data_IF_753922040535
#
_entry.id   IF_753922040535
#
_cell.length_a   1.000
_cell.length_b   1.000
_cell.length_c   1.000
_cell.angle_alpha   90.00
_cell.angle_beta   90.00
_cell.angle_gamma   90.00
#
_symmetry.space_group_name_H-M   'P 1'
#
loop_
_entity.id
_entity.type
_entity.pdbx_description
1 polymer ?
#
# COMPACT_ATOMS: atom_id res chain seq x y z
N UNK A 1 17.89 -6.14 -17.22
CA UNK A 1 16.74 -6.65 -17.27
C UNK A 1 16.39 -8.15 -16.98
N UNK A 2 17.51 -9.08 -17.28
CA UNK A 2 17.50 -10.49 -17.58
C UNK A 2 17.27 -11.06 -16.46
N UNK A 3 17.88 -10.72 -15.00
CA UNK A 3 17.51 -11.28 -13.76
C UNK A 3 16.05 -11.29 -13.45
N UNK A 4 15.49 -10.41 -13.86
CA UNK A 4 13.70 -10.37 -12.91
C UNK A 4 13.22 -11.38 -14.08
N UNK A 5 13.32 -11.20 -14.62
CA UNK A 5 12.93 -12.58 -15.99
C UNK A 5 13.01 -13.87 -15.39
N UNK A 6 14.60 -14.54 -15.33
CA UNK A 6 14.98 -15.81 -14.52
C UNK A 6 14.72 -16.05 -13.87
N UNK A 7 14.66 -15.04 -12.05
CA UNK A 7 13.82 -14.87 -11.17
C UNK A 7 12.56 -15.89 -11.20
N UNK A 8 11.40 -14.73 -12.18
CA UNK A 8 10.44 -15.57 -12.59
C UNK A 8 9.85 -16.66 -13.05
N UNK A 9 10.49 -16.49 -13.84
CA UNK A 9 10.68 -18.14 -14.80
C UNK A 9 10.88 -19.45 -13.79
N UNK A 10 11.82 -18.93 -12.79
CA UNK A 10 12.52 -20.28 -12.03
C UNK A 10 10.98 -20.48 -11.05
N UNK A 11 10.61 -19.07 -10.43
CA UNK A 11 9.68 -19.33 -9.55
C UNK A 11 7.89 -19.66 -9.77
N UNK A 12 7.65 -19.59 -11.10
CA UNK A 12 6.49 -19.76 -11.94
C UNK A 12 5.54 -20.53 -11.44
N UNK A 13 6.01 -21.79 -11.14
CA UNK A 13 5.26 -23.19 -10.25
C UNK A 13 5.30 -23.42 -9.02
N UNK A 14 5.58 -22.67 -8.41
CA UNK A 14 6.06 -22.78 -6.59
C UNK A 14 4.79 -22.72 -6.08
N UNK A 15 4.39 -24.03 -5.42
CA UNK A 15 3.25 -23.97 -4.85
C UNK A 15 3.37 -23.15 -3.77
N UNK A 16 1.84 -22.96 -3.16
CA UNK A 16 2.17 -21.72 -1.91
C UNK A 16 2.47 -22.24 -0.49
N UNK A 17 2.79 -23.99 -0.29
CA UNK A 17 3.38 -24.06 0.48
C UNK A 17 5.27 -23.57 0.65
N UNK A 18 5.61 -23.89 -0.39
CA UNK A 18 6.74 -23.12 -1.27
C UNK A 18 7.10 -21.80 -0.65
N UNK A 19 5.92 -20.71 -1.15
CA UNK A 19 6.04 -19.32 -0.86
C UNK A 19 5.93 -19.40 0.48
N UNK A 20 5.27 -19.59 1.23
CA UNK A 20 4.84 -19.75 2.83
C UNK A 20 6.24 -20.38 3.64
N UNK A 21 7.19 -20.74 3.06
CA UNK A 21 8.92 -21.21 3.73
C UNK A 21 9.64 -20.33 3.34
N UNK A 22 9.34 -19.35 2.93
CA UNK A 22 10.94 -18.06 2.79
C UNK A 22 10.49 -17.07 3.98
N UNK A 23 11.67 -17.15 4.26
CA UNK A 23 11.56 -16.22 5.61
C UNK A 23 12.04 -14.80 4.59
N UNK A 24 11.05 -13.46 4.23
CA UNK A 24 10.91 -12.21 3.69
C UNK A 24 11.67 -11.39 5.07
N UNK A 25 12.69 -10.38 4.72
CA UNK A 25 13.01 -9.38 5.18
C UNK A 25 13.29 -8.35 4.71
N UNK A 26 12.96 -6.81 4.79
CA UNK A 26 12.91 -5.95 4.53
C UNK A 26 13.26 -4.67 5.78
N UNK A 27 14.02 -3.62 5.16
CA UNK A 27 14.51 -2.43 6.01
C UNK A 27 13.59 -1.33 6.26
N UNK A 28 13.07 -0.74 6.98
CA UNK A 28 12.07 0.16 6.60
C UNK A 28 12.57 1.49 7.92
N UNK A 29 12.12 2.71 6.99
CA UNK A 29 12.66 4.10 8.11
C UNK A 29 11.52 3.87 8.95
N UNK A 30 11.49 4.32 10.43
CA UNK A 30 10.24 4.49 10.93
C UNK A 30 10.73 6.05 11.48
N UNK A 31 10.31 6.66 11.39
CA UNK A 31 10.40 8.33 12.27
C UNK A 31 9.36 8.54 12.63
N UNK A 32 9.39 8.83 14.28
CA UNK A 32 8.86 9.38 15.55
C UNK A 32 7.92 10.71 15.02
N UNK A 33 6.90 10.94 14.72
CA UNK A 33 6.68 11.69 13.99
C UNK A 33 5.11 11.46 14.75
N UNK A 34 4.54 12.33 15.55
CA UNK A 34 3.01 12.76 16.15
C UNK A 34 1.99 12.69 15.32
N UNK A 35 1.32 11.22 15.38
CA UNK A 35 0.39 11.12 14.68
C UNK A 35 -1.15 12.09 15.29
N UNK A 36 -1.57 13.07 14.66
CA UNK A 36 -1.94 14.15 15.37
C UNK A 36 -3.10 13.12 13.90
N UNK A 37 -4.22 12.48 14.63
CA UNK A 37 -5.42 12.81 14.00
C UNK A 37 -6.08 13.81 13.56
N UNK A 38 -5.65 14.34 12.17
CA UNK A 38 -6.70 15.09 11.68
C UNK A 38 -8.06 14.85 11.14
N UNK A 39 -8.69 15.38 12.77
CA UNK A 39 -9.87 15.35 12.34
C UNK A 39 -10.62 16.01 10.89
N UNK A 40 -11.32 15.82 10.24
CA UNK A 40 -11.50 15.96 8.50
C UNK A 40 -13.57 16.62 9.24
N UNK A 41 -13.67 17.75 9.41
CA UNK A 41 -15.07 17.62 9.83
C UNK A 41 -15.33 18.74 8.57
N UNK A 42 -16.66 17.69 7.67
CA UNK A 42 -16.77 18.34 7.01
C UNK A 42 -17.66 19.63 7.29
N UNK A 43 -17.96 20.78 6.93
CA UNK A 43 -18.32 21.81 7.14
C UNK A 43 -19.77 21.60 6.71
N UNK A 44 -21.04 21.63 6.88
CA UNK A 44 -22.55 21.23 6.32
C UNK A 44 -22.34 22.24 5.01
N UNK A 45 -21.97 23.29 5.19
CA UNK A 45 -21.74 24.58 3.88
C UNK A 45 -20.89 24.32 2.48
N UNK A 46 -19.86 23.35 2.79
CA UNK A 46 -19.39 22.45 1.80
C UNK A 46 -19.84 21.23 0.97
N UNK A 47 -21.04 20.56 1.56
CA UNK A 47 -21.84 19.51 1.22
C UNK A 47 -22.86 20.40 -0.08
N UNK A 48 -23.07 21.22 0.70
CA UNK A 48 -24.29 22.11 0.09
C UNK A 48 -24.06 22.73 -1.36
N UNK A 49 -22.66 23.50 -1.52
CA UNK A 49 -22.16 24.68 -2.71
C UNK A 49 -22.00 22.44 -4.06
N UNK A 50 -21.79 21.68 -3.50
CA UNK A 50 -21.68 20.78 -4.49
C UNK A 50 -22.18 19.92 -5.43
N UNK A 51 -23.62 20.26 -4.92
CA UNK A 51 -25.17 19.76 -5.47
C UNK A 51 -25.54 20.86 -5.99
N UNK A 52 -25.38 22.36 -6.44
CA UNK A 52 -26.01 23.25 -7.08
C UNK A 52 -24.83 23.40 -8.67
N UNK A 53 -24.15 22.92 -8.62
CA UNK A 53 -23.70 22.73 -10.79
C UNK A 53 -24.36 22.16 -10.81
N UNK A 54 -25.65 22.10 -11.24
CA UNK A 54 -26.16 21.68 -12.65
C UNK A 54 -26.72 23.33 -13.10
#
# INVERSE_FOLDING_TARGET
>A
MKTRIEWAKAHLNWTYEDWTSVLWTDETWVEDGRHSREWVTRSVRAFLNKKMVI
#
